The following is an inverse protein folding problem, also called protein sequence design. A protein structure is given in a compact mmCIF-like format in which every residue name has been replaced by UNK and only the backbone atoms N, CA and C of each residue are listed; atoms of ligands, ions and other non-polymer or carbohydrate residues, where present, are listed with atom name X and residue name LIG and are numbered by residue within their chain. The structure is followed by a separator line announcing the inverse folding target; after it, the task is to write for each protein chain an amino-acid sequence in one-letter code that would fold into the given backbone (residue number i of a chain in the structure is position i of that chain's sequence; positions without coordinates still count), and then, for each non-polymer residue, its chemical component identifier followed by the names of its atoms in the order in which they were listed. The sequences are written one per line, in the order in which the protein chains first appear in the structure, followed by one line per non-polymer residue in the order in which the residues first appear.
data_IF_133382007828
#
_entry.id   IF_133382007828
#
_cell.length_a   1.000
_cell.length_b   1.000
_cell.length_c   1.000
_cell.angle_alpha   90.00
_cell.angle_beta   90.00
_cell.angle_gamma   90.00
#
_symmetry.space_group_name_H-M   'P 1'
#
loop_
_entity.id
_entity.type
_entity.pdbx_description
1 polymer ?
#
# COMPACT_ATOMS: atom_id res chain seq x y z
N UNK A 1 60.48 37.00 4.03
CA UNK A 1 59.26 37.45 5.02
C UNK A 1 58.59 35.81 5.10
N UNK A 2 58.82 34.99 6.11
CA UNK A 2 58.53 33.99 5.95
C UNK A 2 57.00 33.23 6.04
N UNK A 3 56.63 33.15 4.64
CA UNK A 3 55.07 32.80 4.65
C UNK A 3 54.43 30.90 4.60
N UNK A 4 55.41 30.51 5.87
CA UNK A 4 55.57 28.94 5.82
C UNK A 4 54.52 28.56 6.34
N UNK A 5 53.57 29.60 7.24
CA UNK A 5 52.34 29.37 8.02
C UNK A 5 51.48 29.57 6.82
N UNK A 6 50.92 30.18 6.21
CA UNK A 6 50.14 30.46 5.01
C UNK A 6 49.70 29.03 4.24
N UNK A 7 51.23 28.25 3.72
CA UNK A 7 51.19 27.53 3.32
C UNK A 7 50.56 26.14 3.72
N UNK A 8 51.31 25.77 5.27
CA UNK A 8 50.69 24.71 5.99
C UNK A 8 49.22 24.58 6.49
N UNK A 9 48.82 26.22 6.59
CA UNK A 9 47.13 26.20 6.46
C UNK A 9 46.24 25.54 5.13
N UNK A 10 46.66 25.85 4.04
CA UNK A 10 46.06 25.59 2.51
C UNK A 10 45.83 24.13 2.97
N UNK A 11 47.40 23.41 2.91
CA UNK A 11 47.52 22.30 2.81
C UNK A 11 46.87 21.12 4.59
N UNK A 12 46.41 21.40 5.41
CA UNK A 12 45.86 21.10 6.21
C UNK A 12 44.13 21.25 5.20
N UNK A 13 43.48 22.44 5.19
CA UNK A 13 42.40 22.88 4.40
C UNK A 13 41.90 21.78 3.02
N UNK A 14 42.98 21.33 2.39
CA UNK A 14 42.75 20.48 1.25
C UNK A 14 42.73 18.96 1.67
N UNK A 15 43.30 18.57 2.95
CA UNK A 15 42.89 17.39 3.14
C UNK A 15 41.93 17.30 4.31
N UNK A 16 40.97 18.41 4.31
CA UNK A 16 39.34 18.30 5.15
C UNK A 16 38.58 18.12 4.27
N UNK A 17 38.76 18.29 3.11
CA UNK A 17 37.84 17.99 1.86
C UNK A 17 38.11 16.50 1.00
N UNK A 18 38.54 15.67 1.80
CA UNK A 18 38.57 14.43 1.55
C UNK A 18 37.67 13.46 2.27
N UNK A 19 36.54 13.63 3.11
CA UNK A 19 35.99 12.69 3.72
C UNK A 19 35.48 11.69 2.69
N UNK A 20 35.29 10.44 2.46
CA UNK A 20 34.38 9.45 1.40
C UNK A 20 33.11 10.14 2.29
N UNK A 21 32.19 10.89 1.45
CA UNK A 21 30.96 10.17 1.91
C UNK A 21 30.44 8.71 1.88
N UNK A 22 30.47 8.03 3.27
CA UNK A 22 29.30 7.06 3.80
C UNK A 22 28.18 6.87 2.87
N UNK A 23 28.35 6.69 1.61
CA UNK A 23 26.62 6.14 1.00
C UNK A 23 26.37 4.70 2.02
N UNK A 24 25.61 4.81 3.00
CA UNK A 24 25.11 3.75 3.83
C UNK A 24 24.42 2.81 2.52
N UNK A 25 24.27 1.66 2.84
CA UNK A 25 24.15 0.71 2.07
C UNK A 25 22.39 1.23 1.55
N UNK A 26 22.25 1.37 0.23
CA UNK A 26 20.86 0.97 -0.15
C UNK A 26 19.84 0.01 -0.36
N UNK A 27 19.67 -0.33 1.32
CA UNK A 27 18.65 -1.07 1.42
C UNK A 27 17.66 -0.74 0.57
N UNK A 28 17.12 -1.32 -0.35
CA UNK A 28 16.20 -1.42 -1.24
C UNK A 28 15.40 -2.27 -0.38
N UNK A 29 14.26 -1.93 0.52
CA UNK A 29 13.56 -2.32 1.21
C UNK A 29 12.60 -3.30 0.36
N UNK A 30 12.23 -4.09 -0.12
CA UNK A 30 11.23 -4.90 -0.49
C UNK A 30 9.87 -4.62 0.38
N UNK A 31 9.15 -2.87 0.41
CA UNK A 31 8.47 -2.90 0.16
C UNK A 31 7.18 -4.39 0.92
N UNK A 32 6.94 -4.55 1.35
CA UNK A 32 5.89 -5.99 1.53
C UNK A 32 4.55 -5.51 0.68
N UNK A 33 4.69 -6.02 -0.67
CA UNK A 33 3.24 -5.51 -1.65
C UNK A 33 2.25 -5.79 -0.56
N UNK A 34 1.48 -5.09 0.08
CA UNK A 34 0.06 -5.10 0.23
C UNK A 34 -1.03 -5.93 -0.38
N UNK A 35 -1.49 -6.90 0.00
CA UNK A 35 -2.68 -7.25 -0.28
C UNK A 35 -3.79 -6.16 -0.27
N UNK A 36 -4.72 -6.47 -1.35
CA UNK A 36 -5.73 -5.79 -0.76
C UNK A 36 -6.79 -5.72 0.19
N UNK A 37 -6.78 -7.06 0.87
CA UNK A 37 -7.63 -7.32 2.00
C UNK A 37 -6.64 -6.35 2.98
N UNK A 38 -5.56 -6.70 2.81
CA UNK A 38 -4.62 -5.96 4.15
C UNK A 38 -5.05 -4.33 3.89
N UNK A 39 -5.32 -3.48 2.58
CA UNK A 39 -5.62 -2.39 2.74
C UNK A 39 -6.58 -2.16 2.64
N UNK A 40 -7.67 -2.33 2.60
CA UNK A 40 -8.95 -2.41 2.81
C UNK A 40 -9.05 -2.82 4.45
N UNK A 41 -8.47 -3.24 5.32
CA UNK A 41 -8.32 -3.25 6.86
C UNK A 41 -7.55 -2.39 7.28
N UNK A 42 -6.60 -1.51 7.06
CA UNK A 42 -5.85 -0.68 6.78
C UNK A 42 -6.49 0.92 6.77
N UNK A 43 -8.08 0.69 6.87
CA UNK A 43 -9.36 1.55 6.35
C UNK A 43 -8.65 2.33 5.01
N UNK A 44 -7.91 1.89 4.01
CA UNK A 44 -8.11 2.10 2.28
C UNK A 44 -9.38 2.20 1.89
N UNK A 45 -9.93 3.29 1.23
CA UNK A 45 -10.60 3.23 -0.06
C UNK A 45 -10.64 2.33 -1.52
N UNK A 46 -11.70 1.26 -2.02
CA UNK A 46 -11.71 0.23 -2.64
C UNK A 46 -11.38 1.39 -4.02
N UNK A 47 -11.83 2.84 -4.12
CA UNK A 47 -11.22 3.94 -5.50
C UNK A 47 -9.83 4.07 -5.20
N UNK A 48 -9.24 4.20 -3.72
CA UNK A 48 -7.81 4.30 -3.66
C UNK A 48 -7.01 3.23 -4.50
N UNK A 49 -7.01 2.05 -3.91
CA UNK A 49 -6.49 0.97 -4.67
C UNK A 49 -6.84 0.66 -5.50
N UNK A 50 -8.10 0.99 -6.51
CA UNK A 50 -8.07 0.84 -7.72
C UNK A 50 -7.15 1.71 -8.40
N UNK A 51 -7.21 3.45 -8.41
CA UNK A 51 -6.47 4.40 -7.93
C UNK A 51 -4.78 3.82 -8.57
N UNK A 52 -4.23 2.54 -7.64
CA UNK A 52 -2.66 2.26 -7.50
C UNK A 52 -2.87 1.32 -8.33
N UNK A 53 -3.47 1.22 -9.29
CA UNK A 53 -3.29 0.24 -10.31
C UNK A 53 -4.18 -1.00 -10.19
N UNK A 54 -4.34 -1.58 -9.33
CA UNK A 54 -5.06 -2.85 -8.89
C UNK A 54 -6.17 -2.57 -9.94
N UNK A 55 -6.66 -4.44 -10.26
CA UNK A 55 -8.10 -4.20 -11.21
C UNK A 55 -8.81 -4.77 -10.52
N UNK A 56 -10.17 -4.18 -11.07
CA UNK A 56 -11.54 -4.41 -10.73
C UNK A 56 -11.76 -5.82 -10.06
N UNK A 57 -11.07 -6.77 -10.78
CA UNK A 57 -11.59 -8.09 -10.16
C UNK A 57 -10.54 -8.51 -8.99
N UNK A 58 -9.32 -7.67 -8.91
CA UNK A 58 -9.26 -8.55 -7.46
C UNK A 58 -9.62 -7.20 -5.98
N UNK A 59 -10.33 -6.48 -6.52
CA UNK A 59 -11.30 -5.93 -5.35
C UNK A 59 -12.60 -6.20 -5.22
N UNK A 60 -12.99 -6.63 -6.34
CA UNK A 60 -14.34 -7.55 -5.97
C UNK A 60 -14.33 -8.80 -5.25
N UNK A 61 -15.66 -9.14 -4.82
CA UNK A 61 -15.80 -10.26 -3.60
C UNK A 61 -14.82 -9.88 -2.47
N UNK A 62 -13.90 -8.84 -2.13
CA UNK A 62 -13.22 -8.43 -1.15
C UNK A 62 -14.27 -7.88 0.01
N UNK A 63 -13.83 -8.27 1.54
CA UNK A 63 -14.47 -7.86 2.23
C UNK A 63 -14.08 -6.59 2.89
N UNK A 64 -15.68 -5.32 2.75
CA UNK A 64 -15.14 -4.33 3.12
C UNK A 64 -16.67 -3.54 4.10
N UNK A 65 -16.47 -3.25 4.95
CA UNK A 65 -17.37 -2.49 5.81
C UNK A 65 -19.08 -3.28 5.92
N UNK A 66 -18.50 -4.91 6.26
CA UNK A 66 -19.20 -5.61 6.94
C UNK A 66 -20.15 -5.90 5.57
N UNK A 67 -19.98 -5.97 4.22
CA UNK A 67 -20.03 -6.92 3.19
C UNK A 67 -18.93 -7.34 2.13
N UNK A 68 -19.34 -8.06 1.44
CA UNK A 68 -18.32 -8.31 -0.03
C UNK A 68 -18.58 -6.96 -1.41
N UNK A 69 -17.55 -6.70 -1.65
CA UNK A 69 -17.26 -5.70 -2.64
C UNK A 69 -18.03 -6.24 -4.23
N UNK A 70 -19.25 -5.44 -4.38
CA UNK A 70 -19.78 -6.31 -5.69
C UNK A 70 -19.76 -5.21 -7.01
N UNK A 71 -19.55 -3.50 -6.26
CA UNK A 71 -19.56 -3.06 -7.53
C UNK A 71 -19.11 -1.53 -7.24
N UNK A 72 -18.28 -1.15 -8.31
CA UNK A 72 -17.26 0.48 -7.69
C UNK A 72 -17.69 1.24 -8.95
N UNK A 73 -17.90 2.14 -8.81
CA UNK A 73 -17.93 3.42 -9.57
C UNK A 73 -16.63 4.16 -9.83
N UNK A 74 -15.53 3.82 -10.89
CA UNK A 74 -14.41 4.47 -10.82
C UNK A 74 -14.01 5.17 -10.99
N UNK A 75 -15.15 6.63 -11.38
CA UNK A 75 -14.84 7.87 -11.43
C UNK A 75 -15.38 8.53 -10.26
N UNK A 76 -16.49 7.97 -9.79
CA UNK A 76 -17.32 9.13 -8.40
C UNK A 76 -16.87 7.93 -7.06
N UNK A 77 -16.15 6.73 -7.20
CA UNK A 77 -15.89 6.21 -6.19
C UNK A 77 -16.85 5.62 -5.21
N UNK A 78 -18.00 5.41 -5.77
CA UNK A 78 -19.21 5.09 -4.96
C UNK A 78 -18.79 4.04 -5.09
N UNK A 79 -19.50 2.79 -4.58
CA UNK A 79 -19.61 1.36 -4.63
C UNK A 79 -20.94 0.80 -3.84
N UNK A 80 -21.07 -0.51 -4.07
CA UNK A 80 -22.14 -1.05 -3.35
C UNK A 80 -21.46 -2.21 -3.10
N UNK A 81 -21.40 -2.95 -1.18
CA UNK A 81 -21.28 -3.78 -0.97
C UNK A 81 -22.35 -4.89 -0.55
N UNK A 82 -22.54 -6.40 -1.15
CA UNK A 82 -23.41 -7.47 -0.46
C UNK A 82 -23.20 -8.12 0.78
N UNK A 83 -24.31 -7.35 1.55
CA UNK A 83 -23.73 -7.98 3.17
C UNK A 83 -24.60 -9.48 2.85
N UNK A 84 -24.08 -10.64 3.50
CA UNK A 84 -24.44 -11.99 3.83
C UNK A 84 -25.20 -11.33 5.00
N UNK A 85 -26.88 -11.53 4.93
CA UNK A 85 -27.20 -12.54 6.12
C UNK A 85 -27.96 -13.32 5.31
N UNK A 86 -27.50 -14.40 5.78
CA UNK A 86 -27.64 -16.25 4.88
C UNK A 86 -28.74 -16.75 4.75
N UNK A 87 -29.45 -17.17 3.53
CA UNK A 87 -29.45 -18.10 3.70
C UNK A 87 -29.29 -18.89 2.03
N UNK A 88 -28.22 -19.43 1.62
CA UNK A 88 -28.70 -20.57 0.77
C UNK A 88 -28.90 -20.14 -0.76
N UNK A 89 -28.10 -19.89 -1.72
CA UNK A 89 -27.92 -19.82 -3.12
C UNK A 89 -27.30 -21.30 -3.70
N UNK A 90 -28.55 -22.40 -3.73
CA UNK A 90 -28.23 -23.77 -4.96
C UNK A 90 -28.16 -23.26 -5.75
N UNK A 91 -26.86 -23.15 -6.34
CA UNK A 91 -27.06 -23.60 -8.16
C UNK A 91 -27.83 -24.70 -7.92
N UNK A 92 -28.99 -25.15 -7.97
CA UNK A 92 -30.09 -25.73 -8.27
C UNK A 92 -29.61 -26.93 -7.30
N UNK A 93 -29.82 -27.21 -5.80
CA UNK A 93 -29.54 -28.33 -5.20
C UNK A 93 -29.16 -28.03 -3.41
N UNK A 94 -28.78 -27.24 -3.18
CA UNK A 94 -28.79 -26.88 -2.04
C UNK A 94 -29.60 -25.46 -1.31
N UNK A 95 -30.44 -25.73 -0.50
CA UNK A 95 -30.95 -24.74 0.54
C UNK A 95 -30.34 -24.52 1.45
N UNK A 96 -29.92 -23.39 2.30
CA UNK A 96 -29.85 -23.04 3.40
C UNK A 96 -31.68 -22.09 3.61
N UNK A 97 -32.18 -22.64 4.65
CA UNK A 97 -33.15 -21.72 5.66
C UNK A 97 -32.32 -21.85 6.85
N UNK A 98 -32.58 -20.76 7.69
CA UNK A 98 -32.30 -20.28 8.64
C UNK A 98 -33.70 -19.64 8.71
N UNK A 99 -34.74 -20.41 10.19
CA UNK A 99 -35.72 -19.99 11.12
C UNK A 99 -34.84 -18.71 11.40
N UNK A 100 -35.31 -17.22 11.47
CA UNK A 100 -35.57 -16.38 12.33
C UNK A 100 -36.33 -16.52 13.38
N UNK A 101 -35.73 -17.08 14.53
CA UNK A 101 -36.45 -16.77 16.08
C UNK A 101 -36.43 -15.61 16.28
#
# INVERSE_FOLDING_TARGET
MKNTKLLWLVLVLFLIMCTPEKSDPIIEEEIPQLTVQQRLDNNETPIKIFRSGVPLKDIYATFYKGGNIFYLDTITGRGIVSRNSVTTIGWNGCKFSMPFE
#
